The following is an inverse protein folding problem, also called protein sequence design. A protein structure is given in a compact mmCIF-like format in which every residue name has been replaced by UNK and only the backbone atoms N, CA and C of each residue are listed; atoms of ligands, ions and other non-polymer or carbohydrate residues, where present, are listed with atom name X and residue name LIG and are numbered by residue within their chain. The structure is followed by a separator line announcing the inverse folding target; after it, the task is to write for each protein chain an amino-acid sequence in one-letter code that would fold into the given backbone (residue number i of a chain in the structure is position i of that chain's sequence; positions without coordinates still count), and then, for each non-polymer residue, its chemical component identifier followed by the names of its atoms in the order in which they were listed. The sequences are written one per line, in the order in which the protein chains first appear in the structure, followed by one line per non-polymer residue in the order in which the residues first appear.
data_IF_661527607581
#
_entry.id   IF_661527607581
#
_cell.length_a   1.000
_cell.length_b   1.000
_cell.length_c   1.000
_cell.angle_alpha   90.00
_cell.angle_beta   90.00
_cell.angle_gamma   90.00
#
_symmetry.space_group_name_H-M   'P 1'
#
loop_
_entity.id
_entity.type
_entity.pdbx_description
1 polymer ?
#
# COMPACT_ATOMS: atom_id res chain seq x y z
N UNK A 1 -11.86 7.01 3.53
CA UNK A 1 -11.75 7.75 4.42
C UNK A 1 -11.06 9.31 3.90
N UNK A 2 -11.90 10.15 4.49
CA UNK A 2 -11.81 11.63 3.83
C UNK A 2 -11.13 12.48 5.24
N UNK A 3 -9.79 13.50 4.74
CA UNK A 3 -9.16 14.40 5.42
C UNK A 3 -8.97 15.25 5.56
N UNK A 4 -9.05 16.30 5.72
CA UNK A 4 -8.72 18.03 5.89
C UNK A 4 -7.23 18.06 6.11
N UNK A 5 -6.14 18.81 5.34
CA UNK A 5 -4.54 18.73 5.12
C UNK A 5 -4.63 19.96 4.98
N UNK A 6 -4.42 21.01 6.10
CA UNK A 6 -4.02 22.56 5.68
C UNK A 6 -2.79 22.78 5.32
N UNK A 7 -1.77 21.97 5.73
CA UNK A 7 -0.42 22.16 5.65
C UNK A 7 0.35 21.14 4.80
N UNK A 8 1.19 20.35 5.03
CA UNK A 8 2.64 19.02 4.71
C UNK A 8 1.85 18.01 4.55
N UNK A 9 2.12 17.37 4.14
CA UNK A 9 1.51 15.62 3.89
C UNK A 9 3.11 15.15 2.93
N UNK A 10 3.56 14.13 3.91
CA UNK A 10 4.60 13.56 3.95
C UNK A 10 4.06 11.61 2.93
N UNK A 11 4.32 11.19 2.12
CA UNK A 11 3.82 9.83 1.50
C UNK A 11 5.16 9.27 1.22
N UNK A 12 5.10 7.77 2.26
CA UNK A 12 6.06 7.05 1.40
C UNK A 12 5.24 5.45 1.76
N UNK A 13 6.02 4.35 0.55
CA UNK A 13 5.43 3.37 0.39
C UNK A 13 6.36 1.83 0.86
N UNK A 14 6.01 0.93 0.29
CA UNK A 14 6.85 -0.09 0.32
C UNK A 14 8.35 -0.47 1.08
N UNK A 15 7.82 -0.56 2.19
CA UNK A 15 8.97 -0.59 3.45
C UNK A 15 9.49 -1.86 3.36
N UNK A 16 8.82 -2.63 3.05
CA UNK A 16 8.48 -4.25 3.33
C UNK A 16 9.77 -4.52 3.93
N UNK A 17 9.37 -4.73 5.60
CA UNK A 17 9.87 -4.78 6.44
C UNK A 17 9.48 -6.19 7.07
N UNK A 18 10.82 -7.11 6.98
CA UNK A 18 10.64 -8.55 6.88
C UNK A 18 10.86 -9.46 5.59
N UNK A 19 11.81 -8.41 4.47
CA UNK A 19 12.55 -8.44 3.15
C UNK A 19 13.65 -8.38 3.76
N UNK A 20 14.54 -9.56 3.01
CA UNK A 20 16.22 -8.91 3.60
C UNK A 20 16.53 -7.81 2.95
N UNK A 21 15.95 -7.60 1.61
CA UNK A 21 16.43 -6.14 0.76
C UNK A 21 15.78 -4.70 1.33
N UNK A 22 15.23 -4.95 2.41
CA UNK A 22 14.21 -3.63 3.02
C UNK A 22 15.36 -2.72 3.78
N UNK A 23 15.80 -1.81 2.99
CA UNK A 23 16.49 -0.51 3.12
C UNK A 23 16.46 0.23 4.41
N UNK A 24 14.88 0.61 4.92
CA UNK A 24 14.50 0.79 6.04
C UNK A 24 14.60 0.29 7.42
N UNK A 25 15.71 -0.47 7.32
CA UNK A 25 15.93 -1.38 8.31
C UNK A 25 17.66 -0.66 8.83
N UNK A 26 18.31 -0.13 8.01
CA UNK A 26 19.22 0.55 8.04
C UNK A 26 19.55 1.91 9.09
N UNK A 27 20.19 1.83 10.06
CA UNK A 27 20.08 3.21 10.59
C UNK A 27 20.99 4.73 9.53
N UNK A 28 21.47 4.65 9.16
CA UNK A 28 22.17 5.09 8.01
C UNK A 28 21.04 5.97 7.51
N UNK A 29 20.05 4.56 6.81
CA UNK A 29 19.57 5.47 5.89
C UNK A 29 17.91 6.02 6.64
N UNK A 30 17.86 5.78 8.10
CA UNK A 30 16.75 6.10 8.97
C UNK A 30 16.70 7.62 9.53
N UNK A 31 17.96 7.24 10.01
CA UNK A 31 18.40 8.96 10.57
C UNK A 31 18.79 10.05 9.37
N UNK A 32 18.95 9.73 8.09
CA UNK A 32 18.84 10.44 7.02
C UNK A 32 17.57 10.76 6.15
N UNK A 33 15.92 9.71 6.63
CA UNK A 33 15.16 10.31 6.32
C UNK A 33 14.49 11.19 7.33
N UNK A 34 14.33 10.55 8.86
CA UNK A 34 14.08 11.63 10.37
C UNK A 34 14.72 12.72 9.65
N UNK A 35 15.86 13.40 9.38
CA UNK A 35 16.57 14.17 9.54
C UNK A 35 15.88 15.42 8.42
N UNK A 36 15.51 14.70 7.39
CA UNK A 36 15.16 15.01 5.98
C UNK A 36 13.93 15.96 6.50
N UNK A 37 12.80 14.69 7.12
CA UNK A 37 11.58 15.15 8.04
C UNK A 37 11.76 16.22 9.10
N UNK A 38 12.39 16.72 9.38
CA UNK A 38 13.27 17.79 10.41
C UNK A 38 13.27 18.78 9.80
N UNK A 39 13.98 18.68 8.81
CA UNK A 39 14.67 20.14 8.43
C UNK A 39 13.16 20.48 7.76
N UNK A 40 12.41 19.96 7.01
CA UNK A 40 11.23 20.35 6.82
C UNK A 40 10.12 21.14 7.73
N UNK A 41 10.50 21.28 8.78
CA UNK A 41 9.84 21.79 9.97
C UNK A 41 8.42 20.54 10.13
N UNK A 42 7.50 21.79 10.39
CA UNK A 42 6.19 20.69 10.82
C UNK A 42 5.39 20.02 9.73
N UNK A 43 4.99 18.56 9.67
CA UNK A 43 4.56 17.72 8.86
C UNK A 43 3.09 17.64 9.81
N UNK A 44 2.34 17.79 9.20
CA UNK A 44 0.50 17.73 9.23
C UNK A 44 0.14 16.40 9.16
N UNK A 45 0.81 15.63 8.47
CA UNK A 45 0.27 13.87 8.04
C UNK A 45 1.59 13.26 7.63
N UNK A 46 1.99 12.33 7.88
CA UNK A 46 2.77 11.24 7.24
C UNK A 46 1.91 10.10 6.81
N UNK A 47 1.80 9.60 5.94
CA UNK A 47 1.18 8.20 5.29
C UNK A 47 2.14 6.83 4.38
N UNK A 48 1.74 6.41 5.39
CA UNK A 48 2.79 4.57 5.21
C UNK A 48 2.08 3.96 3.64
N UNK A 49 1.82 4.22 2.68
CA UNK A 49 0.73 3.96 1.73
C UNK A 49 1.41 2.14 1.15
N UNK A 50 0.77 1.55 2.07
CA UNK A 50 1.22 0.49 1.84
C UNK A 50 2.13 -0.91 1.54
N UNK A 51 2.21 -2.02 1.79
CA UNK A 51 3.32 -3.24 1.95
C UNK A 51 4.20 -2.49 3.34
N UNK A 52 4.16 -1.93 4.16
CA UNK A 52 4.94 -1.30 5.29
C UNK A 52 6.06 -2.51 5.77
N UNK A 53 4.64 -3.94 6.02
CA UNK A 53 5.73 -4.94 6.10
C UNK A 53 5.57 -5.86 5.09
N UNK A 54 6.35 -6.99 4.92
CA UNK A 54 6.44 -8.25 4.30
C UNK A 54 5.70 -9.45 4.91
N UNK A 55 4.39 -9.21 4.66
CA UNK A 55 3.57 -11.04 6.11
C UNK A 55 3.49 -11.89 4.81
N UNK A 56 3.95 -11.62 3.25
CA UNK A 56 4.40 -12.62 2.44
C UNK A 56 5.09 -13.80 2.37
N UNK A 57 6.46 -13.20 2.78
CA UNK A 57 7.86 -13.78 3.32
C UNK A 57 8.23 -13.72 5.05
N UNK A 58 7.63 -13.28 5.41
CA UNK A 58 7.47 -13.42 7.06
C UNK A 58 6.40 -13.70 7.65
N UNK A 59 7.19 -13.89 9.09
CA UNK A 59 6.13 -13.84 9.98
C UNK A 59 5.57 -12.17 10.54
N UNK A 60 4.23 -11.60 11.36
CA UNK A 60 4.04 -10.75 11.78
C UNK A 60 5.23 -9.82 12.73
N UNK A 61 5.54 -11.39 13.34
CA UNK A 61 6.29 -10.65 15.15
C UNK A 61 7.83 -10.45 14.36
N UNK A 62 8.20 -11.02 12.90
CA UNK A 62 9.53 -10.58 13.08
C UNK A 62 9.35 -9.58 11.77
N UNK A 63 8.39 -8.94 10.87
CA UNK A 63 8.21 -8.28 9.98
C UNK A 63 8.18 -7.00 10.56
N UNK A 64 7.40 -7.04 12.49
CA UNK A 64 7.34 -6.06 13.33
C UNK A 64 8.99 -5.50 13.62
N UNK A 65 9.47 -6.94 14.08
CA UNK A 65 10.96 -6.64 14.37
C UNK A 65 11.92 -5.84 13.81
N UNK A 66 11.82 -6.18 12.25
CA UNK A 66 12.78 -5.19 11.39
C UNK A 66 12.33 -4.19 11.16
N UNK A 67 11.24 -3.66 11.66
CA UNK A 67 10.43 -1.73 11.89
C UNK A 67 10.55 -1.37 12.66
N UNK A 68 10.97 -2.16 13.93
CA UNK A 68 11.39 -1.50 15.35
C UNK A 68 11.99 -0.24 15.40
N UNK A 69 13.32 0.00 14.70
CA UNK A 69 14.26 0.80 14.80
C UNK A 69 13.37 2.21 14.19
N UNK A 70 13.42 2.10 12.89
CA UNK A 70 12.37 3.00 12.33
C UNK A 70 11.14 3.51 13.01
N UNK A 71 10.47 3.21 13.28
CA UNK A 71 9.28 3.35 14.68
C UNK A 71 9.81 3.88 15.79
N UNK A 72 10.59 3.29 16.32
CA UNK A 72 11.15 4.14 17.10
C UNK A 72 12.17 5.52 17.30
N UNK A 73 12.26 5.64 16.34
CA UNK A 73 13.21 6.95 15.69
C UNK A 73 12.08 8.01 15.37
N UNK A 74 10.96 7.32 14.37
CA UNK A 74 9.76 8.03 14.08
C UNK A 74 9.10 8.34 15.63
N UNK A 75 8.80 7.69 16.64
CA UNK A 75 8.29 8.06 18.13
C UNK A 75 8.97 8.71 18.45
N UNK A 76 10.40 9.34 18.30
CA UNK A 76 11.75 9.94 19.11
C UNK A 76 11.31 10.73 18.81
N UNK A 77 11.29 11.40 17.19
CA UNK A 77 11.27 12.81 16.24
C UNK A 77 10.09 13.37 16.83
N UNK A 78 8.70 12.69 16.60
CA UNK A 78 7.35 13.11 17.00
C UNK A 78 6.83 14.53 15.97
N UNK A 79 7.39 14.79 14.68
CA UNK A 79 7.37 16.13 14.44
C UNK A 79 6.07 16.01 13.40
N UNK A 80 5.68 14.58 12.81
CA UNK A 80 4.42 14.87 12.35
C UNK A 80 2.92 14.76 13.39
N UNK A 81 1.88 15.62 13.22
CA UNK A 81 0.91 15.59 14.05
C UNK A 81 -0.10 14.34 14.15
N UNK A 82 -0.06 13.83 12.40
CA UNK A 82 -0.46 12.29 12.33
C UNK A 82 -0.51 11.78 11.64
N UNK A 83 0.17 10.10 12.10
CA UNK A 83 0.15 8.78 11.30
C UNK A 83 -0.69 8.08 10.49
N UNK A 84 -0.85 7.79 8.83
CA UNK A 84 -2.01 6.89 8.61
C UNK A 84 -0.87 5.89 8.43
N UNK A 85 -1.67 4.68 8.18
CA UNK A 85 -1.19 3.83 7.30
C UNK A 85 -2.40 3.49 6.05
N UNK A 86 -2.08 3.45 4.83
CA UNK A 86 -3.05 2.89 3.96
C UNK A 86 -2.48 1.22 4.26
N UNK A 87 -3.27 0.36 4.17
CA UNK A 87 -3.24 -1.33 3.90
C UNK A 87 -2.58 -1.41 2.01
N UNK A 88 -1.85 -2.15 1.80
CA UNK A 88 -1.19 -2.85 0.66
C UNK A 88 -1.49 -4.19 0.79
N UNK A 89 -0.87 -4.82 -0.40
CA UNK A 89 -1.06 -6.22 -0.40
C UNK A 89 -0.39 -7.43 0.56
N UNK A 90 0.61 -6.75 0.81
CA UNK A 90 1.54 -7.93 1.60
C UNK A 90 0.93 -7.68 2.66
N UNK A 91 0.33 -6.47 3.86
CA UNK A 91 0.16 -6.36 4.84
C UNK A 91 -1.33 -5.99 5.23
N UNK A 92 -1.84 -6.80 4.19
CA UNK A 92 -3.55 -7.05 4.26
C UNK A 92 -4.08 -7.33 5.35
N UNK A 93 -3.14 -8.24 6.07
CA UNK A 93 -3.80 -9.17 7.39
C UNK A 93 -3.98 -8.32 8.27
N UNK A 94 -3.17 -7.03 8.71
CA UNK A 94 -3.45 -5.70 9.19
C UNK A 94 -4.87 -5.14 9.48
N UNK A 95 -5.64 -4.90 8.24
CA UNK A 95 -6.80 -4.73 8.11
C UNK A 95 -7.89 -5.68 8.18
N UNK A 96 -7.74 -6.80 7.43
CA UNK A 96 -8.71 -8.00 7.70
C UNK A 96 -9.01 -8.97 9.11
N UNK A 97 -7.68 -8.63 9.74
CA UNK A 97 -7.67 -8.82 11.43
C UNK A 97 -8.72 -7.82 12.30
N UNK A 98 -8.34 -6.38 11.96
CA UNK A 98 -9.39 -5.66 12.06
C UNK A 98 -11.08 -5.54 12.30
N UNK A 99 -11.12 -5.61 10.70
CA UNK A 99 -12.22 -6.05 10.43
C UNK A 99 -12.93 -7.67 11.06
N UNK A 100 -12.41 -8.61 11.33
CA UNK A 100 -13.15 -9.54 12.07
C UNK A 100 -13.02 -9.49 13.43
N UNK A 101 -12.17 -8.79 14.19
CA UNK A 101 -12.12 -8.25 15.96
C UNK A 101 -13.12 -7.78 15.83
N UNK A 102 -13.51 -6.79 15.06
CA UNK A 102 -14.71 -5.92 14.90
C UNK A 102 -16.57 -6.61 15.09
N UNK A 103 -16.53 -7.52 13.88
CA UNK A 103 -17.57 -8.48 13.63
C UNK A 103 -17.88 -9.23 14.94
N UNK A 104 -16.70 -10.20 15.44
CA UNK A 104 -16.44 -10.51 16.73
C UNK A 104 -17.15 -9.93 17.93
N UNK A 105 -16.71 -8.80 18.17
CA UNK A 105 -17.13 -7.61 19.43
C UNK A 105 -18.67 -7.40 19.15
N UNK A 106 -18.49 -7.30 17.89
CA UNK A 106 -20.63 -6.89 17.98
C UNK A 106 -21.33 -8.39 18.11
N UNK A 107 -20.82 -9.06 17.44
CA UNK A 107 -21.55 -10.60 17.80
C UNK A 107 -21.77 -11.14 19.31
N UNK A 108 -20.61 -10.44 20.31
CA UNK A 108 -20.66 -10.28 21.20
C UNK A 108 -19.84 -11.60 21.82
N UNK A 109 -18.85 -11.78 21.12
CA UNK A 109 -17.56 -13.28 21.29
C UNK A 109 -16.72 -12.59 22.45
N UNK A 110 -16.14 -12.87 23.15
CA UNK A 110 -15.07 -13.11 24.14
C UNK A 110 -13.99 -13.46 23.64
N UNK A 111 -12.73 -12.26 23.60
CA UNK A 111 -11.50 -12.30 22.65
C UNK A 111 -10.82 -13.02 24.30
N UNK A 112 -9.99 -14.04 23.67
CA UNK A 112 -8.96 -14.01 25.10
C UNK A 112 -7.77 -13.57 23.95
N UNK A 113 -7.47 -12.84 25.05
CA UNK A 113 -5.98 -11.51 25.10
C UNK A 113 -4.31 -12.29 24.90
N UNK A 114 -4.97 -13.45 23.87
CA UNK A 114 -3.17 -13.81 23.37
C UNK A 114 -3.06 -13.62 22.29
N UNK A 115 -2.34 -12.44 21.79
CA UNK A 115 -1.78 -12.13 20.21
C UNK A 115 -2.46 -10.55 20.32
N UNK A 116 -2.31 -9.62 20.96
CA UNK A 116 -3.16 -8.09 20.72
C UNK A 116 -1.73 -7.06 19.92
N UNK A 117 -2.09 -7.76 18.54
CA UNK A 117 -1.73 -6.10 17.85
C UNK A 117 -3.14 -5.54 18.44
N UNK A 118 -2.73 -3.90 18.96
CA UNK A 118 -3.64 -3.44 19.82
C UNK A 118 -3.79 -2.78 19.02
N UNK A 119 -5.07 -2.54 17.99
CA UNK A 119 -6.10 -2.14 17.54
C UNK A 119 -7.02 -1.44 18.63
N UNK A 120 -6.56 0.38 18.51
CA UNK A 120 -7.47 1.12 19.12
C UNK A 120 -8.81 1.25 18.81
N UNK A 121 -9.65 1.85 19.90
CA UNK A 121 -10.75 2.15 19.65
C UNK A 121 -11.37 3.07 18.61
N UNK A 122 -11.96 2.45 17.45
CA UNK A 122 -12.40 3.30 16.51
C UNK A 122 -12.97 4.73 17.28
N UNK A 123 -12.48 6.21 17.12
CA UNK A 123 -13.27 7.46 17.19
C UNK A 123 -13.98 7.43 16.54
N UNK A 124 -15.39 7.75 16.58
CA UNK A 124 -16.70 8.29 15.55
C UNK A 124 -16.16 9.21 14.17
N UNK A 125 -15.41 8.45 13.44
CA UNK A 125 -15.11 9.45 12.04
C UNK A 125 -13.53 9.28 12.16
N UNK A 126 -12.86 8.89 13.14
CA UNK A 126 -11.26 8.86 13.11
C UNK A 126 -10.53 7.11 12.39
N UNK A 127 -11.49 6.47 12.18
CA UNK A 127 -11.21 4.99 11.67
C UNK A 127 -10.50 4.44 12.85
N UNK A 128 -9.55 2.83 12.73
CA UNK A 128 -8.76 2.39 13.48
C UNK A 128 -7.58 2.53 13.60
N UNK A 129 -6.80 2.20 14.85
CA UNK A 129 -5.85 2.85 15.21
C UNK A 129 -4.97 1.53 15.53
N UNK A 130 -3.52 1.32 14.92
CA UNK A 130 -2.85 0.32 14.92
C UNK A 130 -1.89 1.21 16.08
N UNK A 131 -1.29 0.31 17.31
CA UNK A 131 -0.08 1.23 17.84
C UNK A 131 1.53 0.30 17.99
N UNK A 132 2.77 0.70 17.04
CA UNK A 132 3.43 0.26 16.30
C UNK A 132 4.73 1.15 17.67
N UNK A 133 5.72 0.46 17.86
CA UNK A 133 6.52 0.66 19.19
C UNK A 133 6.60 2.29 19.88
N UNK A 134 5.02 2.16 20.13
CA UNK A 134 4.65 3.75 20.97
C UNK A 134 3.43 4.48 19.58
N UNK A 135 4.08 4.50 18.86
CA UNK A 135 3.23 5.44 17.67
C UNK A 135 1.87 4.71 17.13
N UNK A 136 1.29 5.57 17.24
CA UNK A 136 -0.27 5.56 16.94
C UNK A 136 -0.24 6.15 15.23
N UNK A 137 -0.81 4.23 14.57
CA UNK A 137 -1.20 4.28 13.55
C UNK A 137 -2.32 4.51 12.74
N UNK A 138 -3.08 5.55 12.01
CA UNK A 138 -4.84 5.09 11.75
C UNK A 138 -4.66 4.27 10.47
N UNK A 139 -5.68 3.02 10.64
CA UNK A 139 -5.24 2.68 9.26
C UNK A 139 -6.64 3.14 8.47
N UNK A 140 -6.23 3.16 7.50
CA UNK A 140 -7.27 3.07 6.29
C UNK A 140 -7.29 2.14 5.06
N UNK A 141 -8.34 1.08 4.34
CA UNK A 141 -7.85 0.89 3.21
C UNK A 141 -9.60 0.59 2.54
N UNK A 142 -9.33 1.06 1.20
CA UNK A 142 -8.19 0.41 0.42
C UNK A 142 -8.06 1.74 -0.04
N UNK A 143 -7.95 3.08 0.39
CA UNK A 143 -7.68 4.55 -0.06
C UNK A 143 -7.70 5.42 0.72
N UNK A 144 -7.16 6.42 0.99
CA UNK A 144 -7.41 7.85 1.67
C UNK A 144 -7.37 8.50 1.03
N UNK A 145 -8.34 9.63 1.37
CA UNK A 145 -8.60 10.79 0.41
C UNK A 145 -8.49 12.20 1.13
N UNK A 146 -7.55 13.06 0.44
CA UNK A 146 -7.26 14.31 1.26
C UNK A 146 -7.78 15.47 0.45
N UNK A 147 -8.26 16.39 1.31
CA UNK A 147 -8.51 17.69 0.63
C UNK A 147 -7.65 18.35 1.14
N UNK A 148 -6.74 19.08 0.08
CA UNK A 148 -5.97 20.42 0.52
C UNK A 148 -6.22 21.37 -0.26
N UNK A 149 -6.12 21.97 0.49
CA UNK A 149 -6.95 23.65 -0.06
C UNK A 149 -8.19 23.62 -1.22
N UNK A 150 -9.13 22.75 -0.96
CA UNK A 150 -9.80 22.59 -2.19
C UNK A 150 -9.36 21.67 -3.53
N UNK A 151 -8.43 21.23 -2.98
CA UNK A 151 -7.82 20.23 -4.09
C UNK A 151 -7.74 18.59 -3.77
N UNK A 152 -8.36 17.65 -4.37
CA UNK A 152 -8.23 16.06 -4.21
C UNK A 152 -7.44 15.65 -4.37
N UNK A 153 -6.55 14.75 -3.45
CA UNK A 153 -5.66 13.61 -3.63
C UNK A 153 -6.35 12.52 -3.08
N UNK A 154 -5.89 11.31 -3.84
CA UNK A 154 -6.67 9.90 -3.61
C UNK A 154 -4.61 9.36 -3.56
N UNK A 155 -5.10 8.38 -1.95
CA UNK A 155 -3.83 7.58 -1.77
C UNK A 155 -4.12 6.40 -1.90
N UNK A 156 -3.75 5.46 -2.68
CA UNK A 156 -3.84 4.02 -2.96
C UNK A 156 -3.03 3.17 -2.84
N UNK A 157 -2.52 2.19 -2.61
CA UNK A 157 -1.37 1.59 -2.13
C UNK A 157 -1.41 0.89 -4.16
N UNK A 158 -2.04 0.28 -4.76
CA UNK A 158 -2.00 0.18 -6.22
C UNK A 158 -2.24 -0.88 -6.36
N UNK A 159 -2.03 -2.00 -5.84
CA UNK A 159 -2.41 -3.75 -6.24
C UNK A 159 -3.30 -3.56 -6.80
N UNK A 160 -5.09 -2.75 -6.94
CA UNK A 160 -5.79 -3.37 -7.71
C UNK A 160 -5.49 -2.81 -8.99
N UNK A 161 -4.41 -1.97 -9.21
CA UNK A 161 -4.32 -1.78 -10.73
C UNK A 161 -3.89 -3.03 -11.33
N UNK A 162 -3.17 -4.11 -10.66
CA UNK A 162 -3.08 -5.43 -10.99
C UNK A 162 -4.64 -5.80 -11.77
N UNK A 163 -5.71 -5.56 -11.44
CA UNK A 163 -7.04 -6.21 -11.96
C UNK A 163 -7.94 -5.59 -13.45
N UNK A 164 -6.54 -4.22 -13.91
CA UNK A 164 -7.00 -4.34 -15.37
C UNK A 164 -5.83 -4.37 -16.35
N UNK A 165 -4.96 -5.46 -16.08
CA UNK A 165 -3.49 -5.63 -16.66
C UNK A 165 -3.94 -6.97 -17.72
N UNK A 166 -2.93 -7.56 -18.56
CA UNK A 166 -3.51 -8.02 -19.44
C UNK A 166 -2.79 -9.46 -19.50
N UNK A 167 -1.91 -9.33 -18.31
CA UNK A 167 -0.90 -10.23 -18.81
C UNK A 167 -0.58 -11.24 -17.49
N UNK A 168 -1.53 -11.09 -15.95
CA UNK A 168 -1.64 -12.13 -14.94
C UNK A 168 -3.02 -12.77 -15.09
N UNK A 169 -2.83 -13.90 -13.86
CA UNK A 169 -3.19 -14.96 -13.82
C UNK A 169 -4.72 -14.42 -13.74
N UNK A 170 -5.03 -13.35 -12.95
CA UNK A 170 -6.21 -12.61 -12.40
C UNK A 170 -7.10 -12.30 -13.82
N UNK A 171 -6.54 -12.15 -14.91
CA UNK A 171 -7.44 -11.99 -16.31
C UNK A 171 -8.34 -12.74 -16.75
N UNK A 172 -7.94 -13.96 -16.41
CA UNK A 172 -9.10 -14.97 -15.83
C UNK A 172 -9.73 -15.13 -14.48
N UNK A 173 -9.66 -14.93 -13.56
CA UNK A 173 -10.34 -14.52 -12.58
C UNK A 173 -11.39 -13.59 -12.46
N UNK A 174 -10.85 -12.50 -13.63
CA UNK A 174 -11.71 -11.66 -14.51
C UNK A 174 -12.68 -11.90 -15.22
N UNK A 175 -12.34 -13.58 -15.52
CA UNK A 175 -13.27 -14.44 -16.31
C UNK A 175 -14.40 -14.94 -15.71
N UNK A 176 -13.97 -15.33 -14.24
CA UNK A 176 -15.14 -15.24 -13.33
C UNK A 176 -15.66 -14.34 -12.95
N UNK A 177 -15.03 -13.14 -12.75
CA UNK A 177 -15.59 -12.24 -12.13
C UNK A 177 -16.45 -11.46 -13.67
N UNK A 178 -16.30 -11.58 -14.74
CA UNK A 178 -17.20 -11.45 -16.08
C UNK A 178 -17.98 -12.38 -16.12
N UNK A 179 -17.81 -13.40 -15.52
CA UNK A 179 -19.19 -14.07 -15.67
C UNK A 179 -20.32 -14.00 -14.71
N UNK A 180 -19.33 -13.61 -13.43
CA UNK A 180 -20.43 -12.94 -11.96
C UNK A 180 -21.08 -11.85 -12.60
N UNK A 181 -20.12 -10.46 -13.33
CA UNK A 181 -20.69 -9.62 -13.84
C UNK A 181 -21.90 -9.68 -15.07
N UNK A 182 -21.60 -11.07 -15.48
CA UNK A 182 -22.96 -10.96 -16.54
C UNK A 182 -24.04 -10.77 -16.21
N UNK A 183 -24.32 -11.13 -14.74
CA UNK A 183 -25.64 -11.29 -14.06
C UNK A 183 -25.76 -9.76 -12.77
N UNK A 184 -24.49 -9.33 -12.62
CA UNK A 184 -25.02 -8.25 -11.65
C UNK A 184 -24.38 -6.63 -12.22
N UNK A 185 -25.45 -5.84 -11.37
CA UNK A 185 -25.46 -4.48 -11.83
C UNK A 185 -24.21 -4.31 -10.68
N UNK A 186 -23.22 -3.72 -11.65
CA UNK A 186 -22.04 -3.31 -11.89
C UNK A 186 -20.80 -3.90 -10.71
N UNK A 187 -19.31 -3.49 -10.66
CA UNK A 187 -18.90 -4.44 -9.78
C UNK A 187 -18.45 -3.03 -8.66
N UNK A 188 -18.16 -2.90 -7.10
CA UNK A 188 -18.26 -2.26 -6.58
C UNK A 188 -15.93 -2.66 -6.32
N UNK A 189 -15.33 -1.61 -6.10
CA UNK A 189 -14.00 -1.67 -5.60
C UNK A 189 -14.09 -2.90 -4.49
N UNK A 190 -15.15 -2.23 -3.49
CA UNK A 190 -15.27 -3.39 -2.35
C UNK A 190 -15.67 -5.15 -2.80
N UNK A 191 -15.91 -5.25 -3.68
CA UNK A 191 -16.76 -6.88 -4.39
C UNK A 191 -14.62 -7.10 -4.77
N UNK A 192 -13.82 -6.80 -5.59
CA UNK A 192 -12.77 -6.72 -5.81
C UNK A 192 -11.98 -7.39 -4.64
N UNK A 193 -12.15 -6.55 -3.19
CA UNK A 193 -11.66 -6.69 -2.02
C UNK A 193 -11.92 -8.42 -1.85
N UNK A 194 -13.38 -8.22 -1.44
CA UNK A 194 -13.86 -9.37 -1.23
C UNK A 194 -12.92 -10.35 -1.79
N UNK A 195 -13.10 -10.48 -2.91
CA UNK A 195 -12.45 -11.64 -4.03
C UNK A 195 -10.86 -11.98 -3.70
N UNK A 196 -9.95 -10.63 -3.34
CA UNK A 196 -8.36 -10.88 -3.13
C UNK A 196 -8.49 -11.48 -1.40
N UNK A 197 -9.40 -11.42 -0.93
CA UNK A 197 -8.82 -11.29 0.48
C UNK A 197 -8.46 -12.90 1.19
N UNK A 198 -9.21 -13.75 0.22
CA UNK A 198 -9.06 -15.28 0.81
C UNK A 198 -7.52 -15.70 0.24
N UNK A 199 -6.99 -14.82 -0.32
CA UNK A 199 -5.56 -15.09 -1.58
C UNK A 199 -4.65 -14.57 -0.29
N UNK A 200 -4.74 -13.32 -0.08
CA UNK A 200 -3.92 -12.40 0.87
C UNK A 200 -3.77 -13.01 2.25
N UNK A 201 -5.08 -13.60 2.50
CA UNK A 201 -4.58 -14.48 4.02
C UNK A 201 -4.12 -15.64 3.62
N UNK A 202 -4.38 -16.32 2.76
CA UNK A 202 -3.84 -17.39 2.32
C UNK A 202 -2.08 -17.35 2.32
N UNK A 203 -1.58 -16.22 1.36
CA UNK A 203 -0.17 -16.04 1.59
C UNK A 203 0.40 -15.68 3.00
N UNK A 204 -0.35 -14.73 3.78
CA UNK A 204 0.23 -14.32 5.02
C UNK A 204 0.03 -15.45 5.91
N UNK A 205 -0.77 -16.73 6.22
CA UNK A 205 -0.75 -17.51 6.49
C UNK A 205 -0.13 -19.04 6.03
N UNK A 206 0.87 -18.55 4.95
CA UNK A 206 1.85 -19.70 4.13
C UNK A 206 3.09 -19.28 4.60
N UNK A 207 3.46 -18.09 5.19
CA UNK A 207 4.43 -17.67 5.63
C UNK A 207 5.14 -18.00 6.97
N UNK A 208 3.71 -18.65 7.68
CA UNK A 208 4.20 -18.90 8.83
C UNK A 208 4.66 -20.55 9.12
N UNK A 209 4.53 -21.12 8.39
CA UNK A 209 4.83 -22.62 7.75
C UNK A 209 6.03 -23.12 7.48
N UNK A 210 6.44 -23.35 8.66
CA UNK A 210 8.33 -23.46 8.00
C UNK A 210 8.48 -24.38 6.79
N UNK A 211 8.18 -25.35 6.71
CA UNK A 211 8.33 -26.25 5.99
C UNK A 211 8.05 -26.03 4.15
N UNK A 212 7.01 -24.84 4.23
CA UNK A 212 6.48 -24.16 2.99
C UNK A 212 7.52 -23.08 2.69
N UNK A 213 7.75 -22.59 3.60
CA UNK A 213 8.46 -21.37 3.91
C UNK A 213 9.70 -21.35 3.34
N UNK A 214 11.01 -23.02 3.83
CA UNK A 214 11.98 -23.00 3.50
C UNK A 214 11.86 -23.87 2.10
N UNK A 215 10.58 -24.39 1.44
CA UNK A 215 10.54 -24.28 0.32
C UNK A 215 9.30 -23.18 -0.50
N UNK A 216 10.30 -22.26 -0.27
CA UNK A 216 10.17 -20.66 -1.40
C UNK A 216 9.90 -21.18 -2.67
N UNK A 217 10.65 -22.25 -3.14
CA UNK A 217 10.84 -22.01 -4.53
C UNK A 217 9.32 -23.44 -4.71
N UNK A 218 9.05 -24.34 -4.18
CA UNK A 218 8.20 -25.02 -4.58
C UNK A 218 6.53 -25.00 -4.16
N UNK A 219 6.54 -24.00 -3.15
CA UNK A 219 5.56 -23.88 -3.03
C UNK A 219 4.39 -22.87 -4.25
N UNK A 220 5.70 -22.08 -5.07
CA UNK A 220 5.33 -21.42 -6.21
C UNK A 220 5.20 -22.20 -7.21
N UNK A 221 5.96 -23.95 -7.25
CA UNK A 221 6.02 -24.63 -8.09
C UNK A 221 4.84 -25.26 -8.22
N UNK A 222 3.80 -25.59 -6.83
CA UNK A 222 2.72 -26.06 -6.39
C UNK A 222 1.68 -25.16 -7.48
N UNK A 223 2.18 -23.53 -7.28
CA UNK A 223 0.67 -22.79 -7.57
C UNK A 223 1.11 -22.82 -9.04
N UNK A 224 2.29 -22.89 -9.74
CA UNK A 224 2.63 -23.29 -10.90
C UNK A 224 2.42 -24.76 -11.39
N UNK A 225 2.43 -26.04 -10.98
CA UNK A 225 1.58 -27.25 -11.01
C UNK A 225 0.21 -27.00 -11.32
N UNK A 226 -0.79 -26.51 -10.14
CA UNK A 226 -1.98 -25.94 -10.78
C UNK A 226 -2.02 -25.12 -11.52
N UNK A 227 -1.36 -24.05 -12.09
CA UNK A 227 -1.56 -23.04 -13.23
C UNK A 227 -1.59 -24.22 -14.72
N UNK A 228 -0.31 -25.05 -14.39
CA UNK A 228 -0.31 -25.64 -15.24
C UNK A 228 -1.31 -26.81 -15.55
N UNK A 229 -1.51 -27.52 -14.87
CA UNK A 229 -3.21 -28.25 -15.05
C UNK A 229 -4.13 -27.37 -15.18
N UNK A 230 -3.83 -26.62 -15.82
CA UNK A 230 -5.08 -25.32 -15.76
C UNK A 230 -4.84 -24.89 -17.39
N UNK A 231 -3.57 -25.15 -17.81
CA UNK A 231 -3.12 -24.46 -19.42
C UNK A 231 -2.96 -22.86 -19.08
N UNK A 232 -2.21 -22.37 -18.08
CA UNK A 232 -2.01 -21.43 -18.36
C UNK A 232 0.03 -20.62 -18.28
N UNK A 233 -0.10 -20.16 -19.08
CA UNK A 233 1.75 -19.32 -19.25
C UNK A 233 2.12 -18.31 -18.22
N UNK A 234 2.68 -18.53 -17.34
CA UNK A 234 2.73 -17.35 -16.01
C UNK A 234 4.60 -16.98 -16.21
N UNK A 235 4.87 -15.86 -16.71
CA UNK A 235 6.31 -15.23 -16.75
C UNK A 235 6.30 -14.90 -15.54
N UNK A 236 7.14 -15.08 -14.41
CA UNK A 236 7.58 -14.42 -13.72
C UNK A 236 7.01 -15.08 -12.08
N UNK A 237 8.08 -15.25 -10.99
CA UNK A 237 7.65 -14.93 -9.55
C UNK A 237 7.24 -13.59 -9.15
N UNK A 238 6.85 -12.38 -9.42
CA UNK A 238 7.23 -11.22 -9.25
C UNK A 238 5.49 -10.61 -9.78
N UNK A 239 4.86 -9.44 -8.93
CA UNK A 239 3.87 -8.72 -9.37
C UNK A 239 4.15 -8.27 -11.24
N UNK A 240 3.18 -8.42 -12.07
CA UNK A 240 3.38 -8.23 -13.23
C UNK A 240 3.66 -6.66 -13.88
N UNK A 241 3.69 -5.58 -12.96
CA UNK A 241 3.89 -4.66 -12.72
C UNK A 241 5.13 -3.94 -11.81
N UNK A 242 6.27 -5.09 -11.26
CA UNK A 242 7.05 -4.61 -10.20
C UNK A 242 7.67 -4.19 -11.77
N UNK A 243 8.12 -3.01 -11.31
CA UNK A 243 9.28 -1.86 -12.22
C UNK A 243 8.26 -1.22 -13.00
N UNK A 244 7.17 -1.63 -13.50
CA UNK A 244 6.46 -0.36 -14.19
C UNK A 244 6.38 0.68 -13.71
N UNK A 245 7.07 2.13 -14.90
CA UNK A 245 6.36 3.20 -14.66
C UNK A 245 5.34 3.93 -14.98
N UNK A 246 5.08 4.79 -14.10
CA UNK A 246 3.86 5.58 -13.94
C UNK A 246 3.07 5.81 -15.64
N UNK A 247 3.66 6.31 -16.57
CA UNK A 247 3.69 6.13 -18.00
C UNK A 247 2.38 4.79 -18.07
N UNK A 248 3.59 3.82 -18.15
CA UNK A 248 2.82 2.42 -18.10
C UNK A 248 1.83 2.10 -17.14
N UNK A 249 1.24 2.63 -16.40
CA UNK A 249 -0.06 2.55 -15.52
C UNK A 249 -1.16 3.34 -15.79
N UNK A 250 -0.46 4.35 -16.94
CA UNK A 250 -1.87 4.75 -17.27
C UNK A 250 -3.16 4.42 -17.76
N UNK A 251 -3.25 3.43 -18.37
CA UNK A 251 -4.39 2.99 -18.94
C UNK A 251 -5.44 2.33 -18.16
N UNK A 252 -4.34 1.38 -17.02
CA UNK A 252 -5.27 0.80 -16.05
C UNK A 252 -5.40 1.93 -14.91
N UNK A 253 -4.76 2.91 -14.79
CA UNK A 253 -5.12 4.17 -13.67
C UNK A 253 -6.86 4.95 -13.91
N UNK A 254 -6.37 5.06 -15.67
CA UNK A 254 -7.75 5.36 -16.41
C UNK A 254 -9.19 4.51 -15.66
N UNK A 255 -9.06 3.15 -16.07
CA UNK A 255 -9.60 1.94 -16.19
C UNK A 255 -10.35 1.86 -14.62
N UNK A 256 -9.31 2.19 -13.38
CA UNK A 256 -9.75 2.38 -12.25
C UNK A 256 -10.57 3.32 -11.59
N UNK A 257 -10.05 4.50 -12.25
CA UNK A 257 -10.66 5.90 -11.57
C UNK A 257 -12.58 5.43 -12.37
N UNK A 258 -12.55 5.25 -13.81
CA UNK A 258 -14.04 5.91 -14.18
C UNK A 258 -14.93 4.60 -13.50
N UNK A 259 -14.35 3.03 -13.54
CA UNK A 259 -15.20 2.36 -13.14
C UNK A 259 -15.63 1.64 -12.03
N UNK A 260 -13.92 1.69 -10.92
CA UNK A 260 -13.79 1.42 -9.26
C UNK A 260 -14.49 2.90 -8.23
N UNK A 261 -13.95 3.98 -9.18
CA UNK A 261 -14.20 4.71 -8.26
C UNK A 261 -15.07 6.12 -8.84
N UNK A 262 -15.78 5.33 -9.45
CA UNK A 262 -16.63 6.75 -10.08
C UNK A 262 -17.30 7.90 -8.84
N UNK A 263 -16.69 9.12 -9.17
CA UNK A 263 -17.38 10.24 -8.21
C UNK A 263 -16.24 10.24 -7.12
N UNK A 264 -15.10 9.74 -7.07
CA UNK A 264 -13.75 9.88 -6.63
C UNK A 264 -12.65 10.69 -7.56
N UNK A 265 -13.09 11.25 -8.75
CA UNK A 265 -11.95 11.59 -9.47
C UNK A 265 -10.79 12.69 -8.55
N UNK A 266 -9.87 12.38 -8.67
CA UNK A 266 -8.77 13.45 -7.81
C UNK A 266 -8.13 14.16 -8.53
N UNK A 267 -7.89 15.51 -7.98
CA UNK A 267 -6.62 16.07 -8.74
C UNK A 267 -5.33 15.76 -9.00
N UNK A 268 -5.10 14.61 -8.25
CA UNK A 268 -3.81 13.68 -7.65
C UNK A 268 -4.26 12.03 -6.96
N UNK A 269 -3.66 11.69 -7.87
CA UNK A 269 -3.43 9.81 -7.79
C UNK A 269 -2.47 9.63 -7.24
N UNK A 270 -2.21 9.27 -6.14
CA UNK A 270 -1.05 8.73 -5.54
C UNK A 270 -0.71 6.95 -5.43
N UNK A 271 0.28 6.40 -5.77
CA UNK A 271 0.08 5.12 -5.19
C UNK A 271 1.84 4.53 -5.19
N UNK A 272 1.85 3.38 -4.42
CA UNK A 272 3.27 2.53 -4.79
C UNK A 272 3.24 1.50 -5.21
N UNK A 273 3.22 -0.09 -4.74
CA UNK A 273 2.96 -1.21 -5.92
C UNK A 273 3.83 -1.68 -6.73
N UNK A 274 4.33 -0.38 -7.53
CA UNK A 274 5.51 -1.10 -8.51
C UNK A 274 6.78 -0.82 -8.12
N UNK A 275 7.00 0.02 -7.17
CA UNK A 275 8.53 0.28 -6.84
C UNK A 275 8.97 1.15 -7.83
N UNK A 276 8.43 2.12 -9.24
CA UNK A 276 9.34 2.46 -10.13
C UNK A 276 8.38 4.42 -9.93
N UNK A 277 9.44 5.10 -8.85
CA UNK A 277 8.99 5.90 -8.29
C UNK A 277 8.90 7.02 -9.76
N UNK A 278 7.72 8.28 -9.68
CA UNK A 278 7.50 8.78 -11.07
C UNK A 278 6.44 9.52 -10.97
N UNK A 279 6.50 10.36 -11.88
CA UNK A 279 5.25 11.34 -12.15
C UNK A 279 4.43 10.68 -13.61
N UNK A 280 3.39 10.81 -13.55
CA UNK A 280 2.71 10.71 -15.02
C UNK A 280 0.98 11.68 -14.86
N UNK A 281 0.44 11.89 -16.23
CA UNK A 281 -0.60 12.26 -16.66
C UNK A 281 -1.92 11.14 -16.56
N UNK A 282 -3.19 11.53 -16.75
CA UNK A 282 -4.28 10.37 -17.34
C UNK A 282 -5.18 11.45 -17.55
N UNK A 283 -5.86 11.33 -18.62
CA UNK A 283 -7.50 11.90 -19.09
C UNK A 283 -8.40 10.85 -18.75
N UNK A 284 -9.51 11.62 -17.49
CA UNK A 284 -10.47 10.86 -16.63
C UNK A 284 -11.30 11.70 -17.33
N UNK A 285 -12.49 11.37 -18.33
CA UNK A 285 -13.44 11.82 -18.47
C UNK A 285 -13.08 13.27 -19.43
N UNK A 286 -13.10 14.45 -18.95
CA UNK A 286 -12.91 15.61 -19.50
C UNK A 286 -11.76 16.41 -18.82
N UNK A 287 -11.31 15.88 -17.85
CA UNK A 287 -9.87 16.47 -16.31
C UNK A 287 -8.60 15.41 -17.10
N UNK A 288 -8.07 16.53 -16.65
CA UNK A 288 -6.25 15.80 -16.49
C UNK A 288 -6.38 15.30 -14.65
N UNK A 289 -6.12 14.24 -14.31
CA UNK A 289 -4.80 14.00 -13.67
C UNK A 289 -3.88 13.35 -13.11
N UNK A 290 -3.47 14.03 -12.15
CA UNK A 290 -1.67 13.84 -11.97
C UNK A 290 -1.51 12.95 -11.32
N UNK A 291 -0.58 12.17 -11.89
CA UNK A 291 -0.26 10.74 -10.85
C UNK A 291 1.11 10.56 -10.31
N UNK A 292 1.32 10.27 -8.89
CA UNK A 292 2.51 9.74 -8.66
C UNK A 292 2.85 8.54 -7.78
N UNK A 293 3.91 8.15 -8.67
CA UNK A 293 4.28 6.68 -7.95
C UNK A 293 5.38 6.80 -6.54
N UNK A 294 5.29 6.55 -5.34
CA UNK A 294 6.23 6.67 -4.39
C UNK A 294 7.80 5.96 -4.63
N UNK A 295 7.67 5.07 -5.32
CA UNK A 295 8.64 4.32 -4.94
C UNK A 295 9.18 3.30 -4.75
N UNK A 296 10.22 2.65 -3.72
CA UNK A 296 10.25 1.78 -2.85
C UNK A 296 11.44 2.17 -1.94
N UNK A 297 11.50 1.48 -0.39
CA UNK A 297 12.70 0.95 0.05
C UNK A 297 13.53 -0.16 0.22
N UNK A 298 13.48 -1.27 -1.06
CA UNK A 298 14.26 -2.08 -1.21
C UNK A 298 15.61 -1.69 -2.39
N UNK A 299 16.22 -2.63 -2.11
CA UNK A 299 17.91 -2.15 -2.41
C UNK A 299 18.07 -3.24 -3.89
N UNK A 300 16.42 -3.72 -4.68
CA UNK A 300 16.54 -4.04 -5.86
C UNK A 300 15.36 -3.51 -6.65
N UNK A 301 15.31 -2.08 -6.34
CA UNK A 301 14.91 -1.09 -7.54
C UNK A 301 15.80 -0.54 -8.82
N UNK A 302 14.96 -0.35 -9.50
CA UNK A 302 15.27 0.24 -10.80
C UNK A 302 16.72 1.23 -10.37
N UNK A 303 17.82 1.10 -10.94
CA UNK A 303 18.93 1.86 -10.62
C UNK A 303 18.08 3.61 -10.61
N UNK A 304 18.08 4.25 -9.73
CA UNK A 304 17.93 5.16 -9.15
C UNK A 304 16.50 5.80 -8.46
N UNK A 305 15.49 4.73 -8.60
CA UNK A 305 14.29 4.77 -8.52
C UNK A 305 13.83 4.56 -6.99
N UNK A 306 14.83 3.82 -6.15
CA UNK A 306 14.72 3.24 -4.43
C UNK A 306 15.12 4.62 -3.85
N UNK A 307 14.62 4.56 -2.19
CA UNK A 307 14.66 5.52 -1.09
C UNK A 307 14.04 6.71 -1.65
N UNK A 308 12.59 6.35 -1.99
CA UNK A 308 12.08 7.40 -2.41
C UNK A 308 10.81 7.81 -1.34
N UNK A 309 10.19 9.35 -1.63
CA UNK A 309 8.93 9.80 -1.08
C UNK A 309 8.57 10.69 -1.35
N UNK A 310 6.82 11.14 -1.52
CA UNK A 310 6.39 12.51 -1.66
C UNK A 310 6.09 13.16 -1.00
N UNK A 311 6.38 14.52 -0.89
CA UNK A 311 6.06 15.78 -0.08
C UNK A 311 4.51 16.23 -0.93
N UNK A 312 3.68 16.30 -0.18
CA UNK A 312 2.50 17.62 -0.52
C UNK A 312 2.56 18.74 0.10
N UNK A 313 2.40 19.83 -0.56
CA UNK A 313 2.02 20.95 0.04
C UNK A 313 1.71 21.96 -0.92
N UNK A 314 2.00 23.22 -0.95
CA UNK A 314 1.71 23.75 -2.16
C UNK A 314 2.27 23.13 -3.80
N UNK A 315 2.84 22.47 -3.53
CA UNK A 315 3.88 21.38 -4.60
C UNK A 315 4.02 20.05 -4.28
N UNK A 316 4.07 19.81 -5.75
CA UNK A 316 4.13 18.33 -5.43
C UNK A 316 5.55 18.00 -5.61
N UNK A 317 6.26 16.82 -4.48
CA UNK A 317 7.86 16.94 -4.87
C UNK A 317 8.19 15.72 -4.72
N UNK A 318 8.54 14.40 -5.63
CA UNK A 318 9.03 13.59 -5.58
C UNK A 318 10.22 13.72 -5.18
N UNK A 319 11.15 13.23 -3.75
CA UNK A 319 12.40 13.17 -3.44
C UNK A 319 12.58 12.12 -3.58
N UNK A 320 14.21 11.53 -3.63
CA UNK A 320 15.19 10.85 -3.13
C UNK A 320 16.33 11.26 -2.03
N UNK A 321 16.23 10.55 -0.84
CA UNK A 321 16.70 10.30 0.02
C UNK A 321 18.52 10.89 -0.27
N UNK A 322 18.55 12.11 0.54
CA UNK A 322 20.22 12.31 0.10
C UNK A 322 20.52 12.57 -1.18
N UNK A 323 19.50 12.90 -2.22
CA UNK A 323 19.99 12.95 -4.07
C UNK A 323 19.61 13.97 -4.60
N UNK A 324 18.09 14.02 -5.02
CA UNK A 324 17.65 14.54 -5.65
C UNK A 324 16.30 15.13 -5.56
N UNK A 325 15.58 15.52 -5.96
CA UNK A 325 13.82 16.23 -6.25
C UNK A 325 13.91 16.48 -7.69
N UNK A 326 12.80 16.24 -7.74
CA UNK A 326 11.72 16.34 -8.98
C UNK A 326 10.25 17.01 -8.50
N UNK A 327 10.03 18.38 -8.95
CA UNK A 327 8.74 19.18 -8.59
C UNK A 327 7.86 18.86 -9.88
N UNK A 328 6.47 19.13 -9.21
CA UNK A 328 5.36 19.33 -9.77
C UNK A 328 4.72 20.14 -9.40
N UNK A 329 3.86 20.97 -10.39
CA UNK A 329 2.88 22.15 -9.86
C UNK A 329 2.03 21.44 -9.12
N UNK A 330 1.47 21.61 -7.68
CA UNK A 330 -0.12 20.77 -7.43
C UNK A 330 -0.90 21.06 -8.08
N UNK A 331 -0.96 22.47 -8.57
CA UNK A 331 -2.84 22.25 -9.10
C UNK A 331 -2.25 23.82 -10.11
#
# INVERSE_FOLDING_TARGET
MERAVTGRAVVISDTHFGDPGALMTRADIIEGFISELDEMGEIDLLVLLGDVWDLWRTRLAVAAAAGTAFFRELASWGGARELVMVCGNHDYHVWSFHEETQERREAGWEEARELSLVVGTDREGEGPVCAVEGVPLWLAYPFLTLDMGGNRVLLMHGHHLDFFSRSFWWAKTAWLARLVLKGSYGIALSDIDRLNKPFFELLTCTSRVPEISSWEYRFYGALRFFARLLRFQTKGEVSPRRFTSVEENTSESRELLLHLLPGHIPDLFVFGHTHNAGFGEVKVGAGGVLMANTGCWLDDSEEGTGMTYLVIDDRIRLRRLGDWEVERRAW
#
